data_IF_162520106808
#
_entry.id   IF_162520106808
#
_cell.length_a   1.000
_cell.length_b   1.000
_cell.length_c   1.000
_cell.angle_alpha   90.00
_cell.angle_beta   90.00
_cell.angle_gamma   90.00
#
_symmetry.space_group_name_H-M   'P 1'
#
loop_
_entity.id
_entity.type
_entity.pdbx_description
1 polymer ?
#
# COMPACT_ATOMS: atom_id res chain seq x y z
N UNK A 1 11.09 -4.66 -11.02
CA UNK A 1 10.85 -3.49 -9.89
C UNK A 1 10.57 -3.52 -8.60
N UNK A 2 11.21 -3.20 -7.77
CA UNK A 2 10.17 -3.04 -6.50
C UNK A 2 9.95 -1.90 -5.93
N UNK A 3 8.01 -1.85 -6.01
CA UNK A 3 7.40 -0.67 -5.53
C UNK A 3 7.69 -1.34 -3.44
N UNK A 4 8.57 -0.10 -2.95
CA UNK A 4 8.44 0.03 -1.79
C UNK A 4 8.77 1.16 -1.29
N UNK A 5 8.22 2.37 -1.93
CA UNK A 5 7.94 3.89 -1.78
C UNK A 5 6.12 3.81 -1.32
N UNK A 6 6.11 4.40 -0.06
CA UNK A 6 4.77 4.80 0.61
C UNK A 6 5.17 5.87 1.24
N UNK A 7 3.96 6.71 1.77
CA UNK A 7 3.94 7.38 2.55
C UNK A 7 3.12 6.66 3.77
N UNK A 8 4.25 6.58 4.73
CA UNK A 8 4.29 5.82 6.16
C UNK A 8 4.37 6.78 7.28
N UNK A 9 4.05 6.50 8.87
CA UNK A 9 3.62 7.37 9.84
C UNK A 9 3.59 6.18 11.03
N UNK A 10 3.53 7.05 11.94
CA UNK A 10 3.25 6.17 13.90
C UNK A 10 1.77 6.39 13.56
N UNK A 11 1.08 5.38 13.91
CA UNK A 11 -0.19 5.48 14.75
C UNK A 11 -1.13 6.39 14.69
N UNK A 12 -0.68 7.67 15.58
CA UNK A 12 -1.28 9.27 15.62
C UNK A 12 -1.01 9.56 14.28
N UNK A 13 -0.09 9.74 13.52
CA UNK A 13 0.03 10.00 12.22
C UNK A 13 -0.81 10.10 11.41
N UNK A 14 -1.05 8.26 11.49
CA UNK A 14 -1.80 7.60 10.52
C UNK A 14 -3.38 8.13 10.32
N UNK A 15 -3.37 8.02 11.91
CA UNK A 15 -4.92 8.45 12.36
C UNK A 15 -5.36 10.14 12.27
N UNK A 16 -4.56 11.26 12.41
CA UNK A 16 -4.23 12.26 12.21
C UNK A 16 -4.57 13.21 10.63
N UNK A 17 -4.43 12.60 9.52
CA UNK A 17 -3.96 12.52 8.42
C UNK A 17 -4.74 11.22 7.87
N UNK A 18 -5.74 10.70 7.78
CA UNK A 18 -6.10 9.37 6.89
C UNK A 18 -6.29 9.53 5.30
N UNK A 19 -6.68 11.07 5.46
CA UNK A 19 -6.74 11.40 3.45
C UNK A 19 -5.45 11.66 2.82
N UNK A 20 -4.97 12.67 3.51
CA UNK A 20 -3.45 12.65 3.03
C UNK A 20 -2.75 11.06 2.95
N UNK A 21 -2.61 9.93 3.85
CA UNK A 21 -2.12 9.31 3.65
C UNK A 21 -2.85 8.00 2.58
N UNK A 22 -4.16 7.77 2.59
CA UNK A 22 -4.35 7.44 0.92
C UNK A 22 -4.45 8.04 -0.34
N UNK A 23 -4.58 9.25 -0.17
CA UNK A 23 -4.16 9.99 -1.55
C UNK A 23 -2.52 9.70 -1.89
N UNK A 24 -1.58 9.94 -1.46
CA UNK A 24 -0.25 9.56 -1.59
C UNK A 24 0.07 8.30 -1.68
N UNK A 25 -0.43 7.39 -1.33
CA UNK A 25 -0.07 6.42 -1.40
C UNK A 25 -0.93 5.60 -2.95
N UNK A 26 -2.16 5.97 -2.91
CA UNK A 26 -3.21 6.17 -4.06
C UNK A 26 -2.42 6.33 -5.20
N UNK A 27 -1.57 7.62 -5.16
CA UNK A 27 -0.98 8.24 -6.54
C UNK A 27 -0.13 7.32 -6.65
N UNK A 28 0.69 7.18 -6.06
CA UNK A 28 2.08 6.49 -5.97
C UNK A 28 1.93 5.01 -6.51
N UNK A 29 1.76 4.62 -6.01
CA UNK A 29 0.77 2.86 -6.83
C UNK A 29 0.23 3.06 -7.84
N UNK A 30 -0.74 4.15 -8.28
CA UNK A 30 -1.26 4.21 -9.49
C UNK A 30 -0.15 4.74 -11.12
N UNK A 31 0.81 5.82 -10.61
CA UNK A 31 1.52 5.84 -11.41
C UNK A 31 2.78 4.98 -11.78
N UNK A 32 3.03 4.36 -10.80
CA UNK A 32 4.27 3.32 -10.61
C UNK A 32 4.01 1.98 -11.45
N UNK A 33 2.70 1.38 -10.84
CA UNK A 33 2.08 0.92 -11.68
C UNK A 33 2.03 1.06 -12.98
N UNK A 34 1.35 2.11 -13.42
CA UNK A 34 0.90 2.38 -15.20
C UNK A 34 2.39 2.64 -16.01
N UNK A 35 3.16 3.21 -15.06
CA UNK A 35 5.03 3.54 -15.79
C UNK A 35 5.68 1.92 -16.22
N UNK A 36 5.64 1.18 -14.93
CA UNK A 36 6.02 -0.03 -15.18
C UNK A 36 5.06 -1.16 -16.30
N UNK A 37 4.44 -0.89 -16.78
CA UNK A 37 3.24 -1.28 -17.93
C UNK A 37 3.78 -0.46 -18.79
N UNK A 38 3.67 0.43 -19.55
CA UNK A 38 4.26 1.37 -20.43
C UNK A 38 5.74 1.21 -20.80
N UNK A 39 6.44 0.69 -19.62
CA UNK A 39 7.55 0.37 -19.60
C UNK A 39 8.41 -1.27 -20.27
N UNK A 40 7.42 -1.79 -20.16
CA UNK A 40 7.39 -2.94 -20.30
C UNK A 40 8.34 -4.04 -19.64
N UNK A 41 7.95 -3.55 -18.02
CA UNK A 41 8.07 -4.26 -16.94
C UNK A 41 8.00 -5.61 -16.72
N UNK A 42 9.16 -6.46 -16.90
CA UNK A 42 8.78 -7.87 -16.56
C UNK A 42 8.18 -8.91 -15.05
N UNK A 43 8.80 -7.73 -14.33
CA UNK A 43 8.11 -8.36 -13.09
C UNK A 43 8.17 -7.07 -12.18
N UNK A 44 6.91 -6.42 -11.39
CA UNK A 44 7.03 -5.74 -10.11
C UNK A 44 6.16 -6.23 -8.67
N UNK A 45 7.06 -5.98 -7.34
CA UNK A 45 6.89 -6.35 -6.78
C UNK A 45 6.27 -5.22 -5.62
N UNK A 46 5.56 -5.48 -5.42
CA UNK A 46 4.16 -4.38 -4.67
C UNK A 46 4.59 -4.70 -2.61
N UNK A 47 4.91 -3.99 -2.11
CA UNK A 47 5.40 -4.41 -0.87
C UNK A 47 4.11 -3.89 -0.32
N UNK A 48 3.12 -4.72 0.38
CA UNK A 48 1.52 -4.05 1.36
C UNK A 48 2.01 -4.38 2.84
N UNK A 49 1.26 -4.33 3.59
CA UNK A 49 1.55 -4.34 5.20
C UNK A 49 0.40 -5.05 5.77
N UNK A 50 0.62 -5.58 6.83
CA UNK A 50 -0.46 -6.56 7.58
C UNK A 50 -1.65 -5.82 7.93
N UNK A 51 -1.83 -4.56 8.25
CA UNK A 51 -2.67 -3.57 8.21
C UNK A 51 -3.65 -3.67 7.03
N UNK A 52 -3.49 -3.93 5.98
CA UNK A 52 -4.22 -3.96 5.26
C UNK A 52 -5.55 -5.31 5.21
N UNK A 53 -5.21 -5.84 6.09
CA UNK A 53 -6.31 -7.38 6.89
C UNK A 53 -7.48 -6.58 7.77
N UNK A 54 -8.83 -7.19 7.82
CA UNK A 54 -9.67 -6.85 8.54
C UNK A 54 -9.51 -7.10 10.14
N UNK A 55 -9.21 -6.45 11.03
CA UNK A 55 -8.86 -6.82 12.32
C UNK A 55 -9.72 -7.88 13.08
N UNK A 56 -10.86 -8.06 12.55
CA UNK A 56 -11.66 -9.20 12.91
C UNK A 56 -11.73 -10.29 12.12
N UNK A 57 -10.47 -10.70 11.87
CA UNK A 57 -10.76 -12.16 11.35
C UNK A 57 -10.94 -13.40 12.68
N UNK A 58 -11.93 -13.64 12.47
CA UNK A 58 -12.52 -14.71 13.35
C UNK A 58 -11.48 -16.23 13.01
N UNK A 59 -10.73 -16.41 13.36
CA UNK A 59 -10.32 -18.01 13.47
C UNK A 59 -11.01 -18.96 14.49
N UNK A 60 -12.05 -19.18 13.25
CA UNK A 60 -12.84 -20.34 13.93
C UNK A 60 -12.18 -21.63 13.57
N UNK A 61 -10.75 -21.82 14.48
CA UNK A 61 -10.52 -22.69 15.45
C UNK A 61 -10.98 -23.30 16.10
N UNK A 62 -11.34 -24.84 16.17
CA UNK A 62 -12.40 -25.63 17.20
C UNK A 62 -11.82 -26.08 18.16
#
# INVERSE_FOLDING_TARGET
>A
MILAAAKVGGIHANNVYPADFIYQNMMIEANVIHAAYEHKVKRLLFLGSTCIYPNSCRTTDA
#
